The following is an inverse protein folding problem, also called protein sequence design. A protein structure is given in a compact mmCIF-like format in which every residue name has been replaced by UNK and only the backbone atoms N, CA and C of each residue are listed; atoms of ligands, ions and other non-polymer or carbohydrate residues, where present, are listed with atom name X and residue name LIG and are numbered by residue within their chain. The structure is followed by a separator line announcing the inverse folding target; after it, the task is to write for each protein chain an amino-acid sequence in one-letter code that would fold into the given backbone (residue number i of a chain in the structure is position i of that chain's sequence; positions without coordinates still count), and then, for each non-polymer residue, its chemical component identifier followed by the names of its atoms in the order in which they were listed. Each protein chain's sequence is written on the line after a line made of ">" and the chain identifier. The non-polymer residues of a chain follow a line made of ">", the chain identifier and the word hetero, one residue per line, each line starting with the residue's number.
data_IF_632975456656
#
_entry.id   IF_632975456656
#
_cell.length_a   1.000
_cell.length_b   1.000
_cell.length_c   1.000
_cell.angle_alpha   90.00
_cell.angle_beta   90.00
_cell.angle_gamma   90.00
#
_symmetry.space_group_name_H-M   'P 1'
#
loop_
_entity.id
_entity.type
_entity.pdbx_description
1 polymer ?
#
# COMPACT_ATOMS: atom_id res chain seq x y z
N UNK A 1 9.86 -16.10 -0.06
CA UNK A 1 8.39 -15.69 0.69
C UNK A 1 8.89 -14.14 0.64
N UNK A 2 9.99 -13.40 0.89
CA UNK A 2 9.48 -11.99 0.80
C UNK A 2 9.18 -11.14 0.16
N UNK A 3 9.59 -11.79 -1.18
CA UNK A 3 9.51 -11.43 -2.75
C UNK A 3 8.25 -11.22 -3.26
N UNK A 4 7.52 -13.30 -2.42
CA UNK A 4 6.54 -13.21 -2.37
C UNK A 4 5.14 -12.11 -2.16
N UNK A 5 5.67 -12.14 -0.76
CA UNK A 5 4.38 -11.30 0.14
C UNK A 5 4.99 -9.85 -0.94
N UNK A 6 5.65 -9.05 -1.02
CA UNK A 6 6.48 -7.81 -1.49
C UNK A 6 4.95 -7.98 -2.87
N UNK A 7 5.61 -8.95 -3.92
CA UNK A 7 4.70 -8.91 -5.02
C UNK A 7 3.32 -9.08 -5.22
N UNK A 8 2.49 -10.19 -4.14
CA UNK A 8 1.32 -10.02 -3.81
C UNK A 8 0.84 -8.78 -3.53
N UNK A 9 1.57 -7.76 -2.46
CA UNK A 9 0.49 -6.81 -1.87
C UNK A 9 1.05 -5.67 -3.33
N UNK A 10 2.35 -5.51 -3.95
CA UNK A 10 1.90 -4.82 -5.45
C UNK A 10 1.13 -5.05 -6.20
N UNK A 11 0.67 -6.64 -6.46
CA UNK A 11 -0.49 -6.60 -7.05
C UNK A 11 -2.07 -6.07 -6.84
N UNK A 12 -1.98 -6.15 -5.56
CA UNK A 12 -3.59 -6.00 -4.59
C UNK A 12 -3.56 -4.53 -4.45
N UNK A 13 -2.53 -3.78 -4.49
CA UNK A 13 -2.83 -1.87 -4.62
C UNK A 13 -2.86 -1.68 -6.01
N UNK A 14 -2.23 -2.50 -7.19
CA UNK A 14 -2.66 -1.97 -8.64
C UNK A 14 -4.03 -2.50 -8.54
N UNK A 15 -4.47 -3.57 -8.12
CA UNK A 15 -6.01 -3.83 -8.50
C UNK A 15 -6.64 -3.12 -7.58
N UNK A 16 -6.72 -2.03 -6.90
CA UNK A 16 -7.41 -0.90 -5.88
C UNK A 16 -7.41 0.14 -7.01
N UNK A 17 -5.73 0.70 -7.70
CA UNK A 17 -6.10 1.63 -8.24
C UNK A 17 -7.05 1.05 -9.79
N UNK A 18 -6.84 0.22 -10.27
CA UNK A 18 -7.64 -0.03 -11.77
C UNK A 18 -8.76 0.04 -11.09
N UNK A 19 -9.48 -0.45 -10.32
CA UNK A 19 -11.19 -0.85 -9.69
C UNK A 19 -11.74 0.34 -9.66
N UNK A 20 -10.92 1.72 -8.87
CA UNK A 20 -11.32 2.84 -8.27
C UNK A 20 -10.67 4.02 -8.61
N UNK A 21 -9.93 4.17 -9.94
CA UNK A 21 -9.69 5.54 -10.48
C UNK A 21 -10.66 5.56 -11.81
N UNK A 22 -10.80 7.04 -11.85
CA UNK A 22 -11.53 7.37 -12.86
C UNK A 22 -10.93 7.04 -14.09
N UNK A 23 -12.01 7.13 -15.32
CA UNK A 23 -11.59 6.47 -16.54
C UNK A 23 -10.60 7.35 -17.22
N UNK A 24 -10.31 9.15 -16.94
CA UNK A 24 -9.60 9.59 -17.09
C UNK A 24 -7.77 9.56 -16.29
N UNK A 25 -8.23 8.87 -15.09
CA UNK A 25 -6.84 8.79 -14.55
C UNK A 25 -6.94 9.65 -13.44
N UNK A 26 -7.39 10.77 -13.12
CA UNK A 26 -8.01 12.30 -12.62
C UNK A 26 -8.16 11.82 -11.11
N UNK A 27 -9.10 10.90 -10.94
CA UNK A 27 -9.58 10.74 -9.70
C UNK A 27 -9.57 9.37 -9.49
N UNK A 28 -9.15 9.01 -8.02
CA UNK A 28 -9.27 7.49 -7.19
C UNK A 28 -10.97 7.96 -6.25
N UNK A 29 -11.75 6.89 -6.40
CA UNK A 29 -12.66 6.84 -5.23
C UNK A 29 -12.22 6.26 -3.76
N UNK A 30 -12.09 6.43 -2.94
CA UNK A 30 -11.62 6.19 -1.99
C UNK A 30 -12.41 6.01 -1.01
N UNK A 31 -13.47 6.79 -1.37
CA UNK A 31 -15.24 6.58 -0.79
C UNK A 31 -15.09 4.79 -1.09
N UNK A 32 -15.27 4.60 -2.52
CA UNK A 32 -16.05 3.31 -2.57
C UNK A 32 -15.20 2.33 -2.44
N UNK A 33 -13.86 2.66 -2.31
CA UNK A 33 -12.39 1.88 -2.31
C UNK A 33 -12.54 1.15 -1.08
N UNK A 34 -12.93 2.35 0.41
CA UNK A 34 -12.57 2.04 1.52
C UNK A 34 -13.62 0.74 1.75
N UNK A 35 -14.99 0.46 1.54
CA UNK A 35 -16.23 -0.68 1.77
C UNK A 35 -15.63 -1.52 0.87
N UNK A 36 -15.05 -1.63 -0.34
CA UNK A 36 -14.68 -2.95 -1.28
C UNK A 36 -13.96 -4.20 -0.27
N UNK A 37 -14.35 -5.11 -0.84
CA UNK A 37 -13.33 -6.08 -0.55
C UNK A 37 -12.41 -6.69 -0.52
N UNK A 38 -11.78 -5.87 -1.67
CA UNK A 38 -10.89 -5.70 -2.35
C UNK A 38 -9.84 -5.02 -1.05
N UNK A 39 -10.39 -4.14 -0.32
CA UNK A 39 -9.44 -3.29 0.41
C UNK A 39 -9.75 -4.46 1.57
N UNK A 40 -10.28 -4.86 2.16
CA UNK A 40 -10.64 -5.66 3.00
C UNK A 40 -9.39 -6.76 2.83
N UNK A 41 -9.01 -7.69 1.48
CA UNK A 41 -8.70 -8.40 1.59
C UNK A 41 -6.75 -8.41 1.27
N UNK A 42 -6.92 -6.71 0.98
CA UNK A 42 -5.43 -6.24 0.97
C UNK A 42 -4.85 -5.78 2.51
N UNK A 43 -6.31 -5.67 3.32
CA UNK A 43 -5.62 -5.11 4.85
C UNK A 43 -5.45 -6.41 5.00
N UNK A 44 -6.12 -7.79 4.88
CA UNK A 44 -5.49 -9.20 5.40
C UNK A 44 -4.03 -8.98 5.34
N UNK A 45 -4.14 -8.93 3.77
CA UNK A 45 -2.76 -9.21 2.89
C UNK A 45 -1.41 -8.74 3.66
N UNK A 46 -1.51 -7.43 3.93
CA UNK A 46 -0.85 -6.64 4.59
C UNK A 46 -0.24 -7.05 6.69
N UNK A 47 -1.45 -7.21 6.54
CA UNK A 47 -0.84 -8.27 7.98
C UNK A 47 -0.04 -9.34 8.13
N UNK A 48 0.29 -10.05 7.00
CA UNK A 48 1.21 -11.29 6.59
C UNK A 48 2.80 -10.53 6.69
N UNK A 49 3.09 -9.40 6.19
CA UNK A 49 3.85 -8.66 6.26
C UNK A 49 4.88 -8.99 7.88
N UNK A 50 3.88 -8.68 9.23
CA UNK A 50 4.21 -9.01 10.32
C UNK A 50 5.03 -10.68 10.67
N UNK A 51 4.51 -11.12 10.27
CA UNK A 51 4.43 -12.93 10.73
C UNK A 51 5.39 -13.47 10.02
N UNK A 52 5.65 -12.80 8.40
CA UNK A 52 6.99 -13.56 7.48
C UNK A 52 7.72 -12.81 7.33
N UNK A 53 8.20 -11.74 7.55
CA UNK A 53 9.68 -11.06 7.25
C UNK A 53 10.06 -10.75 8.50
N UNK A 54 11.83 -11.33 8.53
CA UNK A 54 12.44 -10.98 9.86
C UNK A 54 13.75 -9.53 9.21
N UNK A 55 13.88 -8.99 9.61
CA UNK A 55 15.22 -7.84 9.91
C UNK A 55 16.20 -8.79 8.98
N UNK A 56 16.85 -9.31 9.41
CA UNK A 56 17.65 -10.86 8.67
C UNK A 56 17.24 -11.07 7.37
N UNK A 57 16.07 -11.48 7.29
CA UNK A 57 15.93 -11.36 5.97
C UNK A 57 15.92 -10.79 4.90
N UNK A 58 15.28 -9.32 5.33
CA UNK A 58 15.35 -8.34 4.32
C UNK A 58 17.10 -7.99 4.22
N UNK A 59 17.71 -7.95 5.32
CA UNK A 59 19.08 -7.13 5.01
C UNK A 59 19.65 -8.14 4.26
N UNK A 60 19.19 -9.46 3.78
CA UNK A 60 20.38 -10.75 3.12
C UNK A 60 19.18 -10.15 1.95
N UNK A 61 18.23 -9.69 1.35
CA UNK A 61 18.06 -9.20 -0.27
C UNK A 61 18.64 -8.57 -0.53
N UNK A 62 19.55 -8.31 -1.81
CA UNK A 62 19.82 -7.94 -3.12
C UNK A 62 18.68 -6.21 -2.83
N UNK A 63 19.65 -4.98 -3.17
CA UNK A 63 19.15 -3.57 -2.58
C UNK A 63 17.94 -3.81 -3.37
N UNK A 64 17.42 -3.82 -4.94
CA UNK A 64 16.93 -3.42 -5.21
C UNK A 64 15.70 -4.37 -5.01
N UNK A 65 15.37 -5.67 -4.74
CA UNK A 65 14.34 -6.41 -3.58
C UNK A 65 13.87 -5.39 -2.77
N UNK A 66 14.85 -5.20 -1.78
CA UNK A 66 14.68 -4.20 -0.39
C UNK A 66 14.04 -2.99 -0.69
N UNK A 67 14.40 -2.01 -1.86
CA UNK A 67 14.03 -1.31 -2.03
C UNK A 67 12.25 -1.27 -2.40
N UNK A 68 11.82 -2.22 -3.10
CA UNK A 68 10.63 -2.37 -3.68
C UNK A 68 9.84 -3.04 -2.59
N UNK A 69 10.18 -4.13 -1.74
CA UNK A 69 9.43 -3.82 -0.34
C UNK A 69 9.15 -2.58 0.75
N UNK A 70 10.63 -2.46 0.72
CA UNK A 70 9.83 -0.30 1.45
C UNK A 70 8.64 0.11 0.62
N UNK A 71 9.13 0.66 -0.71
CA UNK A 71 8.33 0.94 -1.43
C UNK A 71 7.05 0.11 -0.91
N UNK A 72 7.12 -0.72 -1.32
CA UNK A 72 5.12 -1.43 -0.84
C UNK A 72 4.65 -1.21 0.25
N UNK A 73 5.36 -1.49 1.08
CA UNK A 73 5.19 -1.11 2.56
C UNK A 73 4.43 0.07 2.48
N UNK A 74 5.40 1.27 2.31
CA UNK A 74 5.26 2.92 2.04
C UNK A 74 3.64 2.80 1.27
N UNK A 75 3.43 2.69 0.50
CA UNK A 75 2.40 2.79 -0.21
C UNK A 75 0.67 2.23 0.11
N UNK A 76 1.48 1.37 1.09
CA UNK A 76 0.56 0.37 2.02
C UNK A 76 -0.22 1.13 3.47
N UNK A 77 0.85 1.95 3.96
CA UNK A 77 0.96 2.52 5.11
C UNK A 77 -0.22 4.14 4.95
N UNK A 78 0.78 4.84 3.47
CA UNK A 78 -0.17 6.11 2.69
C UNK A 78 -1.82 5.51 2.18
N UNK A 79 -1.75 4.67 1.82
CA UNK A 79 -3.51 4.25 1.05
C UNK A 79 -4.32 3.54 2.71
N UNK A 80 -3.44 3.02 3.38
CA UNK A 80 -4.44 3.03 4.61
C UNK A 80 -4.85 3.92 5.74
N UNK A 81 -3.78 5.07 5.58
CA UNK A 81 -4.07 6.27 6.49
C UNK A 81 -5.04 7.16 5.57
N UNK A 82 -4.91 7.18 4.43
CA UNK A 82 -5.63 7.69 3.48
C UNK A 82 -7.24 7.79 4.01
N UNK A 83 -7.48 6.28 3.77
CA UNK A 83 -8.82 5.45 3.91
C UNK A 83 -9.50 5.44 5.60
N UNK A 84 -8.45 5.25 6.10
CA UNK A 84 -8.42 5.27 8.00
C UNK A 84 -9.14 6.56 8.48
N UNK A 85 -8.30 7.38 8.37
CA UNK A 85 -8.27 8.61 9.15
C UNK A 85 -9.37 9.70 8.58
N UNK A 86 -10.26 9.15 7.44
CA UNK A 86 -11.61 10.29 7.14
C UNK A 86 -11.02 11.30 5.88
N UNK A 87 -11.02 11.32 4.67
CA UNK A 87 -11.16 11.96 3.79
C UNK A 87 -9.86 13.00 3.96
N UNK A 88 -8.76 12.90 3.66
CA UNK A 88 -8.08 13.37 2.50
C UNK A 88 -7.50 12.87 1.69
N UNK A 89 -8.19 12.65 0.58
CA UNK A 89 -7.44 11.56 -0.38
C UNK A 89 -5.89 11.84 -0.79
N UNK A 90 -5.46 11.54 -1.48
CA UNK A 90 -4.15 11.25 -1.65
C UNK A 90 -2.84 12.42 -1.56
N UNK A 91 -2.56 12.67 -0.50
CA UNK A 91 -2.34 13.88 0.12
C UNK A 91 -1.49 14.26 -1.02
N UNK A 92 -1.79 15.39 -1.20
CA UNK A 92 -0.28 16.38 -2.20
C UNK A 92 1.00 16.27 -0.92
N UNK A 93 1.79 16.15 -2.19
CA UNK A 93 3.02 15.85 -1.15
C UNK A 93 3.48 17.07 -0.06
N UNK A 94 2.50 18.20 -0.33
CA UNK A 94 2.59 18.75 1.34
C UNK A 94 1.64 17.87 2.18
N UNK A 95 0.97 17.38 2.05
CA UNK A 95 0.01 16.79 3.26
C UNK A 95 0.80 15.13 4.05
N UNK A 96 1.93 14.68 3.03
CA UNK A 96 2.95 13.61 3.48
C UNK A 96 3.86 14.13 4.07
N UNK A 97 4.26 15.43 4.53
CA UNK A 97 5.13 15.91 5.25
C UNK A 97 4.83 15.97 6.97
N UNK A 98 3.50 16.36 6.28
CA UNK A 98 2.90 16.36 8.10
C UNK A 98 2.66 14.91 8.40
N UNK A 99 2.50 13.92 8.30
CA UNK A 99 2.82 12.30 8.55
C UNK A 99 3.64 12.14 9.08
N UNK A 100 5.07 12.40 8.51
CA UNK A 100 6.06 11.65 8.82
C UNK A 100 6.68 12.83 9.78
N UNK A 101 6.34 13.93 10.66
CA UNK A 101 7.25 15.27 10.76
C UNK A 101 6.81 15.10 12.26
#
# INVERSE_FOLDING_TARGET
>A
RVEEVAKGLQERVLALYDSFISADGSRVDFARMRGSKLFADYVRASGQLRDGVTVGALASLPEASRNAFFINIYNAMTLHASLALGDRGPSSQEHRGDFFG
#
